data_IF_040221467942
#
_entry.id   IF_040221467942
#
_cell.length_a   1.000
_cell.length_b   1.000
_cell.length_c   1.000
_cell.angle_alpha   90.00
_cell.angle_beta   90.00
_cell.angle_gamma   90.00
#
_symmetry.space_group_name_H-M   'P 1'
#
loop_
_entity.id
_entity.type
_entity.pdbx_description
1 polymer ?
#
# COMPACT_ATOMS: atom_id res chain seq x y z
N UNK A 1 -8.76 -5.27 13.12
CA UNK A 1 -9.78 -4.23 12.54
C UNK A 1 -10.57 -4.54 10.79
N UNK A 2 -9.47 -5.44 9.67
CA UNK A 2 -9.78 -5.57 8.51
C UNK A 2 -11.57 -6.63 9.07
N UNK A 3 -11.91 -7.08 9.73
CA UNK A 3 -12.92 -7.97 9.91
C UNK A 3 -14.21 -7.47 10.28
N UNK A 4 -14.08 -6.82 10.75
CA UNK A 4 -15.42 -5.31 11.60
C UNK A 4 -15.35 -4.38 10.18
N UNK A 5 -14.37 -4.34 9.28
CA UNK A 5 -14.87 -3.29 8.12
C UNK A 5 -15.40 -4.16 7.49
N UNK A 6 -15.32 -5.66 7.04
CA UNK A 6 -16.29 -6.76 5.91
C UNK A 6 -17.13 -6.11 5.61
N UNK A 7 -18.56 -5.54 6.63
CA UNK A 7 -19.20 -5.23 6.13
C UNK A 7 -19.10 -3.80 5.80
N UNK A 8 -20.68 -3.64 4.56
CA UNK A 8 -20.38 -2.56 4.12
C UNK A 8 -20.90 -1.65 4.32
N UNK A 9 -21.90 -2.04 5.20
CA UNK A 9 -23.14 -0.95 6.32
C UNK A 9 -22.19 0.13 6.83
N UNK A 10 -21.25 -0.45 7.14
CA UNK A 10 -20.23 0.37 7.85
C UNK A 10 -20.03 1.73 7.72
N UNK A 11 -19.50 1.99 6.41
CA UNK A 11 -19.43 3.52 5.71
C UNK A 11 -20.76 4.33 5.99
N UNK A 12 -22.34 3.93 5.79
CA UNK A 12 -23.35 4.87 6.04
C UNK A 12 -23.36 5.18 7.62
N UNK A 13 -22.69 4.35 8.48
CA UNK A 13 -23.13 4.50 9.47
C UNK A 13 -22.73 5.77 10.49
N UNK A 14 -23.64 6.67 10.59
CA UNK A 14 -23.69 8.14 11.21
C UNK A 14 -22.69 8.08 12.75
N UNK A 15 -22.85 7.34 13.36
CA UNK A 15 -21.75 6.70 14.68
C UNK A 15 -21.76 5.91 14.70
N UNK A 16 -20.09 5.85 15.11
CA UNK A 16 -19.01 4.97 15.24
C UNK A 16 -18.28 4.21 16.68
N UNK A 17 -18.74 3.57 17.05
CA UNK A 17 -18.06 3.44 18.81
C UNK A 17 -17.17 2.47 18.28
N UNK A 18 -15.83 2.06 18.61
CA UNK A 18 -15.44 1.39 19.13
C UNK A 18 -14.71 0.91 20.21
N UNK A 19 -14.74 -0.37 21.08
CA UNK A 19 -13.86 -0.27 22.04
C UNK A 19 -13.04 -1.82 21.93
N UNK A 20 -11.81 -1.43 22.66
CA UNK A 20 -10.58 -1.93 22.83
C UNK A 20 -10.77 -3.47 23.19
N UNK A 21 -10.56 -4.18 22.73
CA UNK A 21 -10.63 -5.59 24.02
C UNK A 21 -9.66 -6.05 24.63
N UNK A 22 -8.87 -5.90 25.56
CA UNK A 22 -7.70 -6.54 26.17
C UNK A 22 -7.67 -8.16 26.11
N UNK A 23 -5.93 -8.51 26.49
CA UNK A 23 -5.72 -9.76 26.11
C UNK A 23 -6.53 -10.23 27.05
N UNK A 24 -6.69 -9.77 27.97
CA UNK A 24 -7.69 -11.12 29.23
C UNK A 24 -9.54 -11.25 28.49
N UNK A 25 -9.73 -10.60 27.55
CA UNK A 25 -10.57 -10.82 27.00
C UNK A 25 -11.69 -9.60 27.06
N UNK A 26 -11.09 -9.10 28.40
CA UNK A 26 -12.40 -7.64 29.00
C UNK A 26 -12.40 -6.41 28.01
N UNK A 27 -13.40 -6.11 27.96
CA UNK A 27 -13.76 -4.38 27.24
C UNK A 27 -12.61 -3.57 28.34
N UNK A 28 -11.80 -2.89 27.25
CA UNK A 28 -11.07 -1.62 27.86
C UNK A 28 -12.01 -0.60 28.31
N UNK A 29 -11.62 0.20 29.09
CA UNK A 29 -12.41 1.02 30.25
C UNK A 29 -12.58 2.89 28.98
N UNK A 30 -11.35 2.97 27.99
CA UNK A 30 -11.57 3.76 26.90
C UNK A 30 -12.55 3.85 26.22
N UNK A 31 -13.09 5.07 25.62
CA UNK A 31 -14.22 5.43 25.04
C UNK A 31 -14.31 6.32 24.26
N UNK A 32 -15.12 6.97 22.38
CA UNK A 32 -14.78 7.64 22.03
C UNK A 32 -13.93 7.83 20.75
N UNK A 33 -13.52 9.16 20.74
CA UNK A 33 -12.69 9.21 19.27
C UNK A 33 -11.03 8.56 19.91
N UNK A 34 -10.79 8.91 20.97
CA UNK A 34 -9.83 8.51 21.34
C UNK A 34 -9.04 7.01 21.09
N UNK A 35 -10.20 6.32 21.04
CA UNK A 35 -10.45 4.72 21.17
C UNK A 35 -9.98 4.04 19.23
N UNK A 36 -10.89 5.38 18.89
CA UNK A 36 -10.90 4.57 17.24
C UNK A 36 -9.45 5.38 16.94
N UNK A 37 -9.40 6.18 17.24
CA UNK A 37 -7.48 7.17 16.74
C UNK A 37 -6.50 6.11 17.00
N UNK A 38 -6.60 5.60 18.66
CA UNK A 38 -5.40 4.46 18.62
C UNK A 38 -5.98 3.30 18.16
N UNK A 39 -6.50 2.62 17.60
CA UNK A 39 -7.24 1.58 17.08
C UNK A 39 -6.70 1.71 15.71
N UNK A 40 -7.01 2.92 15.15
CA UNK A 40 -6.75 3.49 13.83
C UNK A 40 -5.12 3.00 13.20
N UNK A 41 -4.62 3.62 14.30
CA UNK A 41 -2.80 3.68 14.67
C UNK A 41 -2.35 2.52 14.65
N UNK A 42 -3.08 1.71 15.57
CA UNK A 42 -2.24 0.36 15.42
C UNK A 42 -2.30 -0.49 14.29
N UNK A 43 -3.60 -1.00 13.53
CA UNK A 43 -4.21 -0.98 12.16
C UNK A 43 -2.60 -0.57 11.33
N UNK A 44 -2.52 0.56 11.35
CA UNK A 44 -1.78 1.31 10.29
C UNK A 44 -0.28 0.97 10.54
N UNK A 45 0.19 0.32 11.52
CA UNK A 45 1.24 0.01 12.00
C UNK A 45 1.62 -1.27 11.83
N UNK A 46 0.39 -2.34 11.87
CA UNK A 46 0.62 -3.24 11.29
C UNK A 46 0.57 -3.51 9.78
N UNK A 47 -0.42 -3.22 9.25
CA UNK A 47 -0.65 -3.15 8.06
C UNK A 47 0.45 -2.54 7.17
N UNK A 48 1.32 -1.66 7.35
CA UNK A 48 2.94 -1.08 7.23
C UNK A 48 3.53 -2.76 7.06
N UNK A 49 3.63 -2.82 8.11
CA UNK A 49 4.57 -3.98 8.47
C UNK A 49 4.23 -5.45 7.62
N UNK A 50 3.26 -5.84 7.24
CA UNK A 50 2.33 -6.88 6.75
C UNK A 50 1.99 -6.61 5.22
N UNK A 51 1.93 -5.60 4.74
CA UNK A 51 0.75 -5.60 3.61
C UNK A 51 1.50 -4.25 2.89
N UNK A 52 2.63 -3.75 3.37
CA UNK A 52 3.92 -2.74 2.24
C UNK A 52 5.27 -3.25 2.38
N UNK A 53 5.26 -2.64 0.84
CA UNK A 53 7.43 -2.73 0.79
C UNK A 53 7.46 -1.74 1.83
N UNK A 54 8.72 -2.15 2.18
CA UNK A 54 9.56 -1.00 3.29
C UNK A 54 10.52 -0.38 2.39
N UNK A 55 10.04 0.69 1.74
CA UNK A 55 10.46 1.31 1.04
C UNK A 55 10.24 2.92 1.40
N UNK A 56 10.98 4.10 0.23
CA UNK A 56 10.52 5.59 1.08
C UNK A 56 8.63 5.72 1.11
N UNK A 57 8.28 5.28 -0.26
CA UNK A 57 6.92 5.30 -0.29
C UNK A 57 6.51 3.75 0.64
N UNK A 58 5.11 3.54 1.26
CA UNK A 58 4.51 2.46 1.32
C UNK A 58 3.63 2.32 0.30
N UNK A 59 4.07 1.16 -0.66
CA UNK A 59 2.60 0.39 -1.14
C UNK A 59 2.23 -0.51 -1.29
N UNK A 60 1.01 -0.72 -0.82
CA UNK A 60 0.40 -1.95 -0.44
C UNK A 60 1.02 -3.28 -1.93
N UNK A 61 1.39 -4.34 -1.02
CA UNK A 61 1.49 -5.69 -2.12
C UNK A 61 0.16 -6.70 -1.70
N UNK A 62 0.15 -7.23 -3.08
CA UNK A 62 -1.00 -8.77 -2.83
C UNK A 62 -0.32 -9.57 -1.91
N UNK A 63 -1.32 -9.72 -0.78
CA UNK A 63 -1.36 -10.91 -0.20
C UNK A 63 -1.95 -12.28 -0.43
N UNK A 64 -1.49 -13.27 -0.31
CA UNK A 64 -2.37 -14.47 -1.03
C UNK A 64 -3.46 -14.75 0.21
N UNK A 65 -3.37 -14.28 1.59
CA UNK A 65 -4.22 -14.50 2.30
C UNK A 65 -5.17 -13.45 2.00
N UNK A 66 -5.57 -12.52 1.93
CA UNK A 66 -6.23 -11.59 1.03
C UNK A 66 -7.10 -11.28 -0.03
N UNK A 67 -7.95 -11.86 0.22
CA UNK A 67 -8.95 -11.99 -0.84
C UNK A 67 -9.97 -9.85 -0.81
N UNK A 68 -10.57 -9.72 -2.53
CA UNK A 68 -10.91 -8.66 -2.43
C UNK A 68 -11.62 -8.01 -1.22
N UNK A 69 -12.75 -8.53 -0.42
CA UNK A 69 -13.30 -8.21 0.60
C UNK A 69 -12.05 -7.82 2.08
N UNK A 70 -11.14 -8.31 2.02
CA UNK A 70 -9.87 -7.49 2.55
C UNK A 70 -9.59 -6.58 2.51
N UNK A 71 -9.36 -6.00 1.12
CA UNK A 71 -8.95 -5.21 0.11
C UNK A 71 -9.92 -3.96 0.87
N UNK A 72 -11.12 -4.05 0.28
CA UNK A 72 -12.25 -3.51 0.30
C UNK A 72 -12.76 -2.81 1.76
N UNK A 73 -12.41 -3.69 3.03
CA UNK A 73 -12.14 -3.22 4.44
C UNK A 73 -10.95 -2.32 4.33
N UNK A 74 -10.21 -2.23 3.94
CA UNK A 74 -8.65 -1.40 4.05
C UNK A 74 -9.47 -0.19 3.33
N UNK A 75 -10.26 -0.01 2.14
CA UNK A 75 -10.74 1.51 1.97
C UNK A 75 -11.75 2.12 2.39
N UNK A 76 -12.45 0.89 3.26
CA UNK A 76 -13.39 1.14 4.12
C UNK A 76 -12.97 2.02 5.92
N UNK A 77 -11.76 1.69 5.87
CA UNK A 77 -10.97 2.01 6.85
C UNK A 77 -10.55 3.65 6.65
N UNK A 78 -9.69 3.82 5.82
CA UNK A 78 -9.27 5.08 4.99
C UNK A 78 -10.88 6.06 5.20
N UNK A 79 -11.42 6.10 4.44
CA UNK A 79 -12.95 6.42 4.37
C UNK A 79 -13.28 6.55 5.86
N UNK A 80 -13.59 5.90 6.77
CA UNK A 80 -13.75 6.50 7.97
C UNK A 80 -13.01 6.97 9.15
N UNK A 81 -11.63 6.35 8.76
CA UNK A 81 -10.49 7.45 9.34
C UNK A 81 -10.80 8.98 9.18
N UNK A 82 -10.92 9.19 7.75
CA UNK A 82 -11.28 10.39 6.93
C UNK A 82 -12.34 11.19 7.87
N UNK A 83 -13.59 10.30 7.23
CA UNK A 83 -14.37 11.10 7.96
C UNK A 83 -14.60 11.06 9.29
N UNK A 84 -14.30 10.33 10.25
CA UNK A 84 -14.91 10.32 12.06
C UNK A 84 -13.33 11.26 12.42
N UNK A 85 -12.14 11.08 12.15
CA UNK A 85 -10.78 11.92 12.51
C UNK A 85 -10.42 12.43 11.67
N UNK A 86 -10.29 13.11 10.40
CA UNK A 86 -9.92 13.82 9.86
C UNK A 86 -8.52 13.11 9.61
N UNK A 87 -8.63 11.83 9.98
CA UNK A 87 -7.12 11.11 10.00
C UNK A 87 -7.18 10.63 8.38
N UNK A 88 -5.89 10.90 7.31
CA UNK A 88 -5.76 10.40 5.95
C UNK A 88 -4.41 9.30 6.25
N UNK A 89 -3.92 8.26 5.13
CA UNK A 89 -2.84 7.65 5.66
C UNK A 89 -1.73 8.22 4.67
N UNK A 90 -1.35 9.24 4.70
CA UNK A 90 -0.60 10.24 3.83
C UNK A 90 1.04 9.35 3.63
N UNK A 91 1.36 8.25 4.27
CA UNK A 91 2.57 7.00 4.26
C UNK A 91 2.31 6.44 3.36
N UNK A 92 1.22 6.48 2.54
CA UNK A 92 0.51 5.29 1.49
C UNK A 92 0.81 6.23 0.42
N UNK A 93 1.80 5.37 -1.02
CA UNK A 93 2.14 6.36 -1.94
C UNK A 93 0.86 7.18 -3.12
N UNK A 94 1.28 8.36 -3.14
CA UNK A 94 0.74 9.51 -3.88
C UNK A 94 0.17 8.14 -5.02
N UNK A 95 0.78 7.75 -5.69
CA UNK A 95 0.24 7.50 -7.07
C UNK A 95 -0.65 6.09 -6.67
N UNK A 96 -1.08 5.20 -5.41
CA UNK A 96 -1.95 4.09 -5.25
C UNK A 96 -2.94 4.89 -5.23
N UNK A 97 -3.01 5.99 -4.47
CA UNK A 97 -3.93 6.92 -3.62
C UNK A 97 -4.76 7.52 -4.48
N UNK A 98 -4.04 8.50 -5.28
CA UNK A 98 -4.37 9.54 -6.77
C UNK A 98 -5.10 8.77 -7.55
N UNK A 99 -4.45 7.53 -7.86
CA UNK A 99 -5.29 6.43 -8.75
C UNK A 99 -6.77 5.86 -8.11
N UNK A 100 -6.73 5.72 -6.91
CA UNK A 100 -7.92 5.10 -6.26
C UNK A 100 -8.95 6.02 -6.10
N UNK A 101 -8.70 7.47 -5.97
CA UNK A 101 -9.58 8.23 -5.79
C UNK A 101 -10.19 8.83 -7.26
N UNK A 102 -9.02 9.22 -7.89
CA UNK A 102 -9.31 9.86 -9.49
C UNK A 102 -9.33 9.08 -10.46
N UNK A 103 -9.33 7.98 -10.31
CA UNK A 103 -8.49 7.02 -11.82
C UNK A 103 -7.43 7.80 -12.49
N UNK A 104 -6.65 8.32 -11.99
CA UNK A 104 -5.64 8.97 -13.05
C UNK A 104 -4.41 8.80 -12.23
N UNK A 105 -3.51 8.22 -12.91
CA UNK A 105 -1.97 8.24 -12.52
C UNK A 105 -1.42 9.34 -12.09
N UNK A 106 -0.48 9.39 -11.91
CA UNK A 106 0.39 10.36 -11.38
C UNK A 106 1.35 11.17 -12.61
N UNK A 107 1.21 12.08 -12.37
CA UNK A 107 2.92 12.69 -13.67
C UNK A 107 4.10 12.49 -13.08
N UNK A 108 5.16 12.25 -13.92
CA UNK A 108 6.56 11.66 -13.30
C UNK A 108 6.38 10.72 -12.81
N UNK A 109 5.91 9.12 -13.12
CA UNK A 109 6.25 7.80 -12.36
C UNK A 109 7.41 7.75 -12.16
N UNK A 110 8.40 7.63 -12.88
CA UNK A 110 9.85 7.82 -12.65
C UNK A 110 10.27 8.58 -11.49
N UNK A 111 9.94 9.74 -10.72
CA UNK A 111 9.99 10.04 -9.46
C UNK A 111 9.61 9.04 -8.62
N UNK A 112 8.29 8.78 -8.73
CA UNK A 112 7.74 7.80 -7.78
C UNK A 112 8.29 5.93 -7.47
N UNK A 113 8.76 5.93 -9.23
CA UNK A 113 9.61 4.58 -9.05
C UNK A 113 10.54 4.63 -8.00
N UNK A 114 11.28 5.59 -8.73
CA UNK A 114 12.58 6.41 -7.51
C UNK A 114 12.86 6.07 -6.19
N UNK A 115 11.45 6.79 -5.27
CA UNK A 115 10.97 6.99 -4.49
C UNK A 115 10.58 4.67 -3.85
N UNK A 116 10.39 4.19 -4.72
CA UNK A 116 9.67 3.30 -4.03
C UNK A 116 10.81 1.84 -4.26
N UNK A 117 11.88 2.26 -4.87
CA UNK A 117 12.99 1.50 -4.98
C UNK A 117 14.17 1.90 -3.10
N UNK A 118 15.05 0.61 -3.43
CA UNK A 118 15.64 1.18 -2.12
C UNK A 118 16.89 2.00 -2.39
N UNK A 119 17.68 3.24 -1.47
CA UNK A 119 18.77 4.05 -1.55
C UNK A 119 19.47 3.58 -2.61
N UNK A 120 20.27 2.18 -2.59
CA UNK A 120 21.45 0.90 -3.56
C UNK A 120 21.14 1.38 -4.46
N UNK A 121 19.46 0.41 -4.89
CA UNK A 121 19.03 0.89 -6.28
C UNK A 121 18.91 1.95 -6.88
N UNK A 122 18.41 3.13 -6.23
CA UNK A 122 18.40 4.53 -6.90
C UNK A 122 19.57 5.29 -7.56
N UNK A 123 20.62 5.00 -6.51
CA UNK A 123 21.99 5.53 -7.09
C UNK A 123 21.67 4.49 -8.34
N UNK A 124 22.01 3.13 -8.29
CA UNK A 124 22.52 2.19 -9.48
C UNK A 124 21.56 3.11 -10.64
N UNK A 125 20.08 2.84 -10.43
CA UNK A 125 19.29 3.62 -11.80
C UNK A 125 19.92 5.23 -12.16
N UNK A 126 19.45 6.09 -11.14
CA UNK A 126 20.38 7.06 -11.53
C UNK A 126 21.62 7.10 -12.09
N UNK A 127 22.51 5.82 -11.77
CA UNK A 127 23.94 5.92 -13.16
C UNK A 127 23.55 5.20 -13.97
N UNK A 128 22.83 4.29 -14.03
CA UNK A 128 22.08 3.80 -15.36
C UNK A 128 21.56 4.73 -16.17
N UNK A 129 20.89 5.47 -15.92
CA UNK A 129 20.02 6.53 -16.86
C UNK A 129 21.36 7.73 -17.35
N UNK A 130 22.31 7.93 -16.76
CA UNK A 130 23.65 8.72 -17.13
C UNK A 130 24.64 7.77 -18.28
N UNK A 131 25.04 6.48 -17.60
CA UNK A 131 25.91 5.45 -18.02
C UNK A 131 25.18 4.08 -17.80
N UNK A 132 24.69 3.60 -19.17
CA UNK A 132 24.14 2.28 -18.68
C UNK A 132 25.42 1.54 -18.19
N UNK A 133 26.55 1.08 -19.11
CA UNK A 133 27.29 0.03 -19.44
C UNK A 133 28.48 -0.22 -18.13
N UNK A 134 28.57 1.30 -17.73
CA UNK A 134 29.25 1.44 -16.20
C UNK A 134 28.75 0.80 -15.25
N UNK A 135 27.25 0.40 -15.07
CA UNK A 135 26.80 -0.43 -13.71
C UNK A 135 25.96 -1.91 -14.58
N UNK A 136 26.46 -2.09 -15.65
CA UNK A 136 26.19 -3.63 -16.14
C UNK A 136 26.81 -4.83 -15.28
N UNK A 137 27.30 -4.85 -14.61
CA UNK A 137 27.99 -5.89 -13.90
C UNK A 137 27.60 -5.97 -12.51
N UNK A 138 26.33 -4.55 -11.95
CA UNK A 138 26.20 -4.19 -10.56
C UNK A 138 24.62 -4.91 -10.60
N UNK A 139 24.01 -4.51 -11.39
CA UNK A 139 22.94 -4.73 -11.86
C UNK A 139 22.57 -6.08 -11.63
N UNK A 140 21.36 -5.90 -10.32
CA UNK A 140 20.78 -7.13 -10.47
C UNK A 140 19.72 -7.98 -11.86
N UNK A 141 19.15 -9.02 -11.89
CA UNK A 141 18.43 -9.88 -12.79
C UNK A 141 16.89 -9.03 -12.43
N UNK A 142 17.07 -8.46 -10.95
CA UNK A 142 15.27 -7.51 -10.98
C UNK A 142 15.76 -6.20 -11.61
N UNK A 143 17.67 -5.64 -11.10
CA UNK A 143 17.03 -4.44 -11.90
C UNK A 143 17.29 -3.97 -13.40
N UNK A 144 17.93 -5.63 -14.00
CA UNK A 144 17.14 -5.70 -15.36
C UNK A 144 15.87 -6.01 -16.06
N UNK A 145 15.06 -6.47 -15.34
CA UNK A 145 13.46 -6.66 -15.63
C UNK A 145 13.01 -5.27 -15.72
N UNK A 146 13.36 -4.27 -14.57
CA UNK A 146 12.64 -3.50 -14.87
C UNK A 146 13.23 -2.08 -15.69
N UNK A 147 14.00 -2.51 -16.33
CA UNK A 147 14.45 -1.82 -17.68
C UNK A 147 14.18 -2.19 -18.98
N UNK A 148 13.21 -3.03 -19.15
CA UNK A 148 12.70 -3.60 -20.46
C UNK A 148 13.97 -4.09 -21.03
N UNK A 149 14.89 -4.45 -21.17
CA UNK A 149 16.28 -5.18 -21.76
C UNK A 149 16.47 -6.01 -22.71
N UNK A 150 16.39 -6.32 -23.97
CA UNK A 150 16.63 -7.53 -24.24
C UNK A 150 17.23 -8.08 -23.95
N UNK A 151 16.76 -9.43 -22.90
CA UNK A 151 17.28 -10.72 -23.04
C UNK A 151 18.11 -11.42 -23.70
N UNK A 152 19.20 -11.24 -24.06
CA UNK A 152 20.02 -12.29 -24.38
C UNK A 152 21.18 -12.92 -23.10
N UNK A 153 21.12 -12.58 -21.88
CA UNK A 153 21.26 -12.75 -20.39
C UNK A 153 20.48 -13.98 -19.65
N UNK A 154 19.20 -14.24 -20.37
CA UNK A 154 18.46 -14.65 -19.60
C UNK A 154 18.26 -16.14 -19.27
N UNK A 155 19.56 -16.86 -19.93
CA UNK A 155 19.82 -18.43 -19.72
C UNK A 155 20.31 -18.84 -18.11
N UNK A 156 19.75 -18.31 -17.37
CA UNK A 156 19.35 -19.61 -16.01
C UNK A 156 18.32 -18.97 -14.70
N UNK A 157 17.95 -17.65 -14.73
CA UNK A 157 16.92 -17.53 -13.95
C UNK A 157 15.19 -17.09 -13.56
N UNK A 158 14.65 -17.96 -13.88
CA UNK A 158 13.25 -18.06 -13.73
C UNK A 158 12.98 -17.87 -12.24
N UNK A 159 13.27 -16.18 -11.86
CA UNK A 159 12.38 -16.33 -10.71
C UNK A 159 10.79 -16.04 -10.75
N UNK A 160 9.54 -16.15 -10.23
CA UNK A 160 8.47 -16.02 -10.43
C UNK A 160 7.90 -14.37 -10.52
N UNK A 161 6.85 -14.49 -11.82
CA UNK A 161 6.36 -12.81 -11.58
C UNK A 161 5.77 -12.40 -10.59
N UNK A 162 5.87 -12.47 -9.22
CA UNK A 162 4.70 -12.85 -8.35
C UNK A 162 4.59 -11.67 -7.79
N UNK A 163 5.25 -10.49 -7.92
CA UNK A 163 4.93 -9.16 -7.32
C UNK A 163 3.86 -8.78 -7.97
N UNK A 164 2.29 -8.88 -8.01
CA UNK A 164 1.10 -8.39 -8.77
C UNK A 164 0.86 -7.05 -8.42
N UNK A 165 0.33 -6.46 -9.42
CA UNK A 165 0.05 -5.13 -9.88
C UNK A 165 -0.66 -4.63 -8.83
N UNK A 166 -0.69 -3.64 -8.02
CA UNK A 166 -1.27 -2.75 -7.52
C UNK A 166 -2.71 -2.70 -7.86
N UNK A 167 -3.12 -2.69 -9.23
CA UNK A 167 -4.36 -2.57 -9.92
C UNK A 167 -5.59 -2.93 -9.17
N UNK A 168 -5.87 -4.42 -8.34
CA UNK A 168 -6.61 -5.37 -8.10
C UNK A 168 -6.36 -4.32 -6.47
N UNK A 169 -5.77 -4.08 -5.91
CA UNK A 169 -6.07 -3.30 -4.71
C UNK A 169 -6.71 -2.09 -5.15
N UNK A 170 -6.26 -1.53 -5.69
CA UNK A 170 -6.68 0.23 -6.10
C UNK A 170 -7.93 0.10 -6.97
N UNK A 171 -8.40 -0.74 -7.67
CA UNK A 171 -9.97 -1.25 -7.81
C UNK A 171 -10.58 -1.30 -6.79
N UNK A 172 -10.36 -2.50 -5.59
CA UNK A 172 -11.41 -2.59 -4.56
C UNK A 172 -11.40 -1.03 -3.87
N UNK A 173 -10.30 -0.47 -4.05
CA UNK A 173 -10.08 0.86 -3.22
C UNK A 173 -10.96 1.80 -3.79
N UNK A 174 -10.95 1.83 -5.39
CA UNK A 174 -11.79 3.13 -6.06
C UNK A 174 -13.44 2.83 -5.87
N UNK A 175 -13.90 1.51 -6.00
CA UNK A 175 -15.32 1.60 -5.14
C UNK A 175 -15.69 1.98 -4.09
N UNK A 176 -14.54 2.98 -3.07
CA UNK A 176 -15.10 3.14 -1.26
C UNK A 176 -14.79 4.53 -1.80
N UNK A 177 -13.25 4.55 -2.06
CA UNK A 177 -12.45 6.13 -2.24
C UNK A 177 -13.21 6.98 -3.18
N UNK A 178 -13.96 6.97 -4.42
CA UNK A 178 -14.37 7.59 -5.11
C UNK A 178 -15.36 8.62 -4.41
N UNK A 179 -16.02 8.47 -2.97
CA UNK A 179 -16.98 8.91 -2.34
C UNK A 179 -15.69 10.43 -1.90
N UNK A 180 -15.14 10.12 -1.28
CA UNK A 180 -14.34 11.06 -0.59
C UNK A 180 -13.95 12.54 -1.59
#
# INVERSE_FOLDING_TARGET
MIQQFSNPDVVDATTFNMTQVLPSGQEGKGSGDGVFRDCVTGFWTEFIDQCCVRNHEKIPIIRHDFQTKHWTAVARIIFKGYQCLMFFPAFLSASVITNAIYGKQVSNLLEHFMKYITDSENKLFTMALQNFDSVLTKMTSWCLRQLQLPVKCHKRYSVPDSRGEPKVIVNCWTDVLKQL
#
